data_IF_377237469103
#
_entry.id   IF_377237469103
#
_cell.length_a   1.000
_cell.length_b   1.000
_cell.length_c   1.000
_cell.angle_alpha   90.00
_cell.angle_beta   90.00
_cell.angle_gamma   90.00
#
_symmetry.space_group_name_H-M   'P 1'
#
loop_
_entity.id
_entity.type
_entity.pdbx_description
1 polymer ?
#
# COMPACT_ATOMS: atom_id res chain seq x y z
N UNK A 1 19.18 -9.96 6.12
CA UNK A 1 18.30 -9.23 4.64
C UNK A 1 18.19 -7.74 4.87
N UNK A 2 17.83 -6.54 3.61
CA UNK A 2 17.33 -5.33 3.78
C UNK A 2 15.92 -5.66 4.61
N UNK A 3 15.69 -4.41 5.48
CA UNK A 3 14.33 -4.14 6.37
C UNK A 3 13.65 -4.05 5.15
N UNK A 4 12.09 -4.26 5.32
CA UNK A 4 11.46 -5.22 4.65
C UNK A 4 10.58 -3.46 5.07
N UNK A 5 10.14 -2.74 3.88
CA UNK A 5 9.60 -1.37 3.97
C UNK A 5 7.86 -1.35 3.34
N UNK A 6 6.80 -1.09 4.08
CA UNK A 6 5.75 -0.34 3.89
C UNK A 6 5.37 1.14 4.01
N UNK A 7 4.27 1.49 2.56
CA UNK A 7 4.24 2.97 2.12
C UNK A 7 2.75 2.57 2.44
N UNK A 8 1.96 3.82 3.03
CA UNK A 8 0.18 3.94 3.62
C UNK A 8 0.45 5.43 3.41
N UNK A 9 0.03 5.75 2.03
CA UNK A 9 -0.45 7.13 1.79
C UNK A 9 -1.78 7.67 2.48
N UNK A 10 -2.20 8.99 2.79
CA UNK A 10 -3.62 9.56 2.88
C UNK A 10 -3.94 9.01 4.39
N UNK A 11 -3.00 8.63 5.21
CA UNK A 11 -3.00 7.85 6.59
C UNK A 11 -3.58 8.63 7.89
N UNK A 12 -3.60 9.88 7.50
CA UNK A 12 -4.51 10.95 8.29
C UNK A 12 -3.70 10.45 9.95
N UNK A 13 -4.88 9.95 10.74
CA UNK A 13 -4.71 9.45 11.88
C UNK A 13 -5.06 8.03 12.46
N UNK A 14 -4.77 7.46 11.11
CA UNK A 14 -4.58 6.02 11.23
C UNK A 14 -3.44 5.23 11.33
N UNK A 15 -2.75 5.53 12.76
CA UNK A 15 -1.13 5.29 12.59
C UNK A 15 -1.58 3.20 13.70
N UNK A 16 -2.12 3.44 14.42
CA UNK A 16 -2.15 2.01 15.66
C UNK A 16 -2.16 0.70 14.85
N UNK A 17 -3.65 1.18 14.40
CA UNK A 17 -4.24 -0.46 13.50
C UNK A 17 -3.09 -0.43 12.75
N UNK A 18 -2.56 -0.06 11.26
CA UNK A 18 -1.50 -0.27 10.98
C UNK A 18 -0.54 -0.99 10.89
N UNK A 19 0.06 -0.58 12.30
CA UNK A 19 1.43 -1.24 12.79
C UNK A 19 1.14 -2.82 13.73
N UNK A 20 -0.16 -3.15 13.78
CA UNK A 20 -0.63 -4.23 14.34
C UNK A 20 -0.60 -5.35 13.31
N UNK A 21 -1.13 -4.70 11.81
CA UNK A 21 -2.03 -5.18 10.94
C UNK A 21 -0.74 -6.15 10.14
N UNK A 22 0.21 -5.14 10.30
CA UNK A 22 1.74 -5.71 9.46
C UNK A 22 2.63 -5.71 10.30
N UNK A 23 2.69 -5.99 11.59
CA UNK A 23 3.10 -6.76 12.38
C UNK A 23 3.91 -8.16 11.61
N UNK A 24 5.00 -8.42 12.05
CA UNK A 24 5.68 -9.62 11.29
C UNK A 24 5.58 -9.85 9.76
N UNK A 25 4.80 -8.61 8.92
CA UNK A 25 5.30 -8.58 8.03
C UNK A 25 6.68 -7.39 7.29
N UNK A 26 6.14 -6.67 7.96
CA UNK A 26 7.51 -5.34 7.63
C UNK A 26 8.09 -4.43 8.98
N UNK A 27 9.50 -4.56 8.63
CA UNK A 27 10.33 -3.92 9.91
C UNK A 27 9.90 -2.78 9.87
N UNK A 28 9.68 -1.23 9.17
CA UNK A 28 9.19 -0.07 8.69
C UNK A 28 7.90 0.00 7.90
N UNK A 29 7.30 0.90 8.85
CA UNK A 29 6.23 1.66 7.88
C UNK A 29 6.29 3.73 7.37
N UNK A 30 6.67 3.47 6.66
CA UNK A 30 6.34 5.28 6.12
C UNK A 30 4.62 5.70 6.05
N UNK A 31 4.24 6.68 6.91
CA UNK A 31 2.79 7.12 7.14
C UNK A 31 3.39 8.28 6.47
N UNK A 32 2.21 8.78 5.49
CA UNK A 32 2.29 9.80 4.41
C UNK A 32 0.93 10.32 4.13
N UNK A 33 1.17 11.46 4.44
CA UNK A 33 -0.15 12.55 4.54
C UNK A 33 0.06 14.10 4.00
N UNK A 34 -0.72 14.80 3.24
CA UNK A 34 -0.17 16.02 2.89
C UNK A 34 -0.51 17.69 3.93
N UNK A 35 -0.73 16.26 5.43
CA UNK A 35 -0.57 17.43 6.93
C UNK A 35 0.19 16.60 7.83
N UNK A 36 0.29 17.34 8.85
CA UNK A 36 0.78 17.08 10.19
C UNK A 36 -0.13 16.77 10.98
N UNK A 37 -0.18 15.98 12.06
CA UNK A 37 -1.17 15.44 12.92
C UNK A 37 -0.61 15.15 14.39
N UNK A 38 -1.19 16.25 15.43
CA UNK A 38 -0.53 15.75 16.71
C UNK A 38 -0.78 14.23 17.02
N UNK A 39 -1.24 13.22 16.43
CA UNK A 39 -1.45 11.66 16.82
C UNK A 39 -0.03 11.08 16.25
N UNK A 40 0.83 12.38 15.57
CA UNK A 40 2.57 11.42 15.06
C UNK A 40 3.11 11.77 16.03
N UNK A 41 3.15 12.21 17.11
CA UNK A 41 3.86 12.64 18.52
C UNK A 41 4.85 11.17 19.00
N UNK A 42 5.70 11.11 19.91
CA UNK A 42 6.22 10.09 19.18
C UNK A 42 5.73 8.35 19.99
N UNK A 43 5.59 7.69 19.37
CA UNK A 43 4.50 6.56 19.21
C UNK A 43 5.89 5.52 20.30
N UNK A 44 5.45 5.14 21.32
CA UNK A 44 6.35 4.52 21.92
C UNK A 44 7.07 2.79 21.33
N UNK A 45 8.45 2.96 20.96
CA UNK A 45 8.77 2.29 19.92
C UNK A 45 8.65 0.48 21.14
N UNK A 46 7.72 0.15 19.81
CA UNK A 46 7.65 -1.56 20.60
C UNK A 46 8.23 -2.49 19.66
N UNK A 47 8.72 -3.49 20.36
CA UNK A 47 9.56 -4.13 19.76
C UNK A 47 9.33 -5.30 18.60
N UNK A 48 7.99 -5.49 19.04
CA UNK A 48 6.91 -6.40 18.57
C UNK A 48 5.90 -5.70 17.28
N UNK A 49 6.41 -4.15 16.86
CA UNK A 49 5.77 -3.70 15.93
C UNK A 49 6.59 -2.66 15.00
N UNK A 50 6.58 -2.77 13.72
CA UNK A 50 7.28 -1.93 12.35
C UNK A 50 7.22 -0.60 13.30
N UNK A 51 8.27 0.18 12.84
CA UNK A 51 8.59 1.58 13.21
C UNK A 51 8.17 2.34 12.55
N UNK A 52 7.70 3.63 13.10
CA UNK A 52 6.92 4.46 12.24
C UNK A 52 7.60 5.55 11.41
N UNK A 53 7.39 5.49 10.38
CA UNK A 53 8.25 7.05 10.16
C UNK A 53 7.49 7.56 9.09
N UNK A 54 7.35 9.18 9.52
CA UNK A 54 6.54 9.86 8.89
C UNK A 54 6.76 10.63 8.03
N UNK A 55 5.99 10.89 7.26
CA UNK A 55 6.38 12.00 5.88
C UNK A 55 5.25 12.90 5.47
N UNK A 56 5.60 14.17 5.29
CA UNK A 56 4.58 15.23 4.92
C UNK A 56 4.83 15.51 3.69
N UNK A 57 3.70 14.77 2.63
CA UNK A 57 3.90 14.73 1.20
C UNK A 57 2.67 14.91 0.10
N UNK A 58 2.80 15.87 -0.97
CA UNK A 58 1.56 15.47 -1.76
C UNK A 58 1.79 14.01 -2.80
N UNK A 59 1.65 13.06 -2.54
CA UNK A 59 1.45 11.80 -3.18
C UNK A 59 1.28 11.88 -4.95
N UNK A 60 0.43 13.16 -4.96
CA UNK A 60 0.40 13.28 -6.71
C UNK A 60 1.59 13.88 -7.12
N UNK A 61 2.79 14.21 -6.68
CA UNK A 61 3.64 14.71 -7.56
C UNK A 61 4.98 14.10 -7.28
N UNK A 62 5.09 13.50 -5.41
CA UNK A 62 6.15 13.63 -5.07
C UNK A 62 6.91 12.06 -4.72
N UNK A 63 5.94 11.07 -5.39
CA UNK A 63 5.94 10.05 -5.24
C UNK A 63 7.60 9.71 -5.99
N UNK A 64 8.56 10.05 -6.64
CA UNK A 64 10.13 9.79 -6.94
C UNK A 64 11.09 10.31 -5.78
N UNK A 65 10.71 10.20 -4.68
CA UNK A 65 11.29 10.50 -3.43
C UNK A 65 11.31 9.66 -2.24
N UNK A 66 10.09 8.53 -3.03
CA UNK A 66 10.18 7.18 -2.16
C UNK A 66 11.26 6.51 -2.23
N UNK A 67 11.36 5.72 -1.42
CA UNK A 67 12.45 4.64 -1.18
C UNK A 67 11.26 3.32 -1.74
N UNK A 68 12.74 2.06 -2.14
CA UNK A 68 11.84 0.94 -2.57
C UNK A 68 11.20 0.36 -2.00
N UNK A 69 10.55 -0.04 -2.29
CA UNK A 69 9.05 -0.56 -0.68
C UNK A 69 8.49 -1.67 -1.11
N UNK A 70 8.02 -2.69 0.00
CA UNK A 70 7.88 -3.99 0.26
C UNK A 70 6.26 -3.93 -0.24
N UNK A 71 5.60 -3.28 0.56
CA UNK A 71 3.93 -3.51 0.81
C UNK A 71 3.70 -2.32 0.43
N UNK A 72 2.69 -2.09 -0.31
CA UNK A 72 1.73 -0.81 -0.65
C UNK A 72 0.57 -0.85 0.10
N UNK A 73 0.65 -0.42 1.42
CA UNK A 73 -0.63 -0.46 2.33
C UNK A 73 -1.84 0.63 1.75
N UNK A 74 -3.26 0.48 1.58
CA UNK A 74 -3.60 1.51 1.42
C UNK A 74 -5.27 1.21 1.64
N UNK A 75 -5.55 2.21 2.57
CA UNK A 75 -7.42 2.21 3.20
C UNK A 75 -8.04 3.25 3.70
N UNK A 76 -9.28 2.99 3.92
CA UNK A 76 -9.96 3.87 4.66
C UNK A 76 -10.31 5.46 3.99
N UNK A 77 -9.70 5.33 2.76
CA UNK A 77 -9.48 6.70 1.60
C UNK A 77 -10.57 6.48 0.50
N UNK A 78 -11.89 7.33 1.86
CA UNK A 78 -13.51 6.49 0.28
C UNK A 78 -13.38 8.36 0.16
N UNK A 79 -14.27 8.01 -1.32
CA UNK A 79 -14.92 9.38 -1.58
C UNK A 79 -15.69 10.04 -0.50
N UNK A 80 -16.06 9.59 0.82
CA UNK A 80 -17.19 10.56 1.58
C UNK A 80 -16.55 11.29 2.25
N UNK A 81 -17.41 12.12 3.07
CA UNK A 81 -16.95 13.34 4.10
C UNK A 81 -15.07 12.87 4.59
N UNK A 82 -14.39 13.65 4.15
CA UNK A 82 -12.86 12.80 4.98
C UNK A 82 -11.74 12.01 4.24
N UNK A 83 -12.24 11.67 3.11
CA UNK A 83 -11.59 11.30 1.83
C UNK A 83 -10.34 12.33 1.35
N UNK A 84 -9.19 12.08 0.89
CA UNK A 84 -8.32 12.61 0.01
C UNK A 84 -8.83 13.00 -1.18
N UNK A 85 -9.52 12.37 -1.70
CA UNK A 85 -9.93 12.45 -3.03
C UNK A 85 -8.79 11.87 -4.31
N UNK A 86 -7.78 11.51 -3.33
CA UNK A 86 -7.05 11.16 -4.50
C UNK A 86 -7.44 9.32 -4.44
N UNK A 87 -7.28 8.86 -6.55
CA UNK A 87 -7.69 7.50 -6.54
C UNK A 87 -6.66 6.77 -6.90
N UNK A 88 -5.46 6.27 -5.60
CA UNK A 88 -4.34 5.91 -5.81
C UNK A 88 -4.09 4.43 -6.82
N UNK A 89 -5.48 3.61 -6.50
CA UNK A 89 -5.67 2.75 -7.38
C UNK A 89 -6.37 2.69 -8.63
N UNK A 90 -6.02 3.79 -9.16
CA UNK A 90 -6.20 4.16 -10.88
C UNK A 90 -5.18 3.97 -11.38
N UNK A 91 -5.28 4.17 -12.43
CA UNK A 91 -3.90 3.99 -13.68
C UNK A 91 -2.91 4.60 -13.49
N UNK A 92 -3.00 6.16 -13.18
CA UNK A 92 -2.53 7.43 -13.43
C UNK A 92 -1.53 7.46 -12.17
N UNK A 93 -1.77 6.58 -10.97
CA UNK A 93 -1.07 6.91 -9.39
C UNK A 93 -0.22 5.36 -9.91
N UNK A 94 -1.43 4.76 -9.86
CA UNK A 94 -0.84 3.25 -9.61
C UNK A 94 0.32 2.38 -10.04
N UNK A 95 0.66 2.98 -11.15
CA UNK A 95 1.85 2.82 -12.19
C UNK A 95 3.06 3.45 -11.56
N UNK A 96 2.76 4.83 -11.00
CA UNK A 96 4.18 5.52 -9.97
C UNK A 96 4.47 5.22 -8.81
N UNK A 97 3.34 4.12 -8.40
CA UNK A 97 3.67 3.71 -6.68
C UNK A 97 4.32 2.09 -7.39
N UNK A 98 3.96 1.14 -8.79
CA UNK A 98 4.53 0.44 -8.50
C UNK A 98 5.96 0.42 -9.28
N UNK A 99 6.21 1.70 -9.71
CA UNK A 99 7.62 1.51 -9.81
C UNK A 99 8.34 1.38 -8.83
N UNK A 100 8.13 2.24 -7.53
CA UNK A 100 8.36 2.31 -6.18
C UNK A 100 8.72 0.54 -5.80
N UNK A 101 7.92 -0.29 -5.88
CA UNK A 101 7.12 -1.82 -5.77
C UNK A 101 8.97 -2.29 -5.76
N UNK A 102 9.45 -3.11 -4.59
CA UNK A 102 10.48 -4.42 -5.19
C UNK A 102 10.21 -5.02 -6.12
N UNK A 103 11.14 -5.00 -7.05
CA UNK A 103 11.19 -5.76 -8.36
C UNK A 103 11.24 -7.32 -8.61
N UNK A 104 11.46 -7.73 -7.40
CA UNK A 104 11.14 -9.17 -6.98
C UNK A 104 9.51 -9.59 -6.66
N UNK A 105 9.07 -8.43 -6.35
CA UNK A 105 7.70 -8.84 -5.95
C UNK A 105 7.57 -7.79 -4.39
N UNK A 106 6.08 -8.19 -4.27
CA UNK A 106 5.72 -7.32 -3.02
C UNK A 106 3.79 -7.89 -2.63
N UNK A 107 3.72 -7.15 -1.40
CA UNK A 107 2.08 -6.88 -1.69
C UNK A 107 1.59 -5.74 -1.72
N UNK A 108 -0.08 -6.04 -2.60
CA UNK A 108 -0.94 -4.92 -2.25
C UNK A 108 -1.94 -5.38 -0.64
N UNK A 109 -1.97 -4.57 -0.09
CA UNK A 109 -3.01 -4.66 0.84
C UNK A 109 -3.94 -3.60 1.13
N UNK A 110 -5.21 -3.70 0.63
CA UNK A 110 -6.05 -2.98 0.51
C UNK A 110 -7.60 -3.12 0.37
N UNK A 111 -8.51 -2.11 0.89
CA UNK A 111 -9.69 -2.36 1.02
C UNK A 111 -10.66 -2.11 -0.15
N UNK A 112 -9.74 -1.93 -1.44
CA UNK A 112 -10.31 -0.84 -2.46
C UNK A 112 -10.59 0.38 -2.31
N UNK A 113 -10.74 1.21 -1.33
CA UNK A 113 -10.74 2.53 -1.29
C UNK A 113 -10.24 3.45 -2.53
N UNK A 114 -10.59 4.67 -3.07
CA UNK A 114 -10.95 5.33 -4.08
C UNK A 114 -10.28 4.55 -5.27
N UNK A 115 -10.69 3.46 -5.60
CA UNK A 115 -10.23 2.42 -6.57
C UNK A 115 -9.92 3.06 -7.69
N UNK A 116 -10.87 3.72 -8.52
CA UNK A 116 -10.89 4.50 -9.99
C UNK A 116 -11.47 3.53 -11.04
N UNK A 117 -10.92 3.66 -12.38
CA UNK A 117 -11.20 2.47 -13.24
C UNK A 117 -11.17 1.25 -13.68
N UNK A 118 -11.71 0.29 -12.19
CA UNK A 118 -11.77 -1.03 -12.52
C UNK A 118 -10.79 -1.91 -12.23
N UNK A 119 -9.43 -1.91 -12.17
CA UNK A 119 -8.14 -2.14 -12.18
C UNK A 119 -8.33 -3.01 -10.62
N UNK A 120 -8.85 -2.89 -9.67
CA UNK A 120 -8.94 -3.56 -7.90
C UNK A 120 -9.32 -4.54 -8.50
N UNK A 121 -10.90 -4.38 -9.39
CA UNK A 121 -11.55 -5.25 -9.89
C UNK A 121 -10.62 -6.27 -10.67
N UNK A 122 -9.77 -6.03 -11.22
CA UNK A 122 -9.25 -7.20 -12.05
C UNK A 122 -8.08 -8.00 -11.02
N UNK A 123 -7.73 -6.94 -10.18
CA UNK A 123 -6.78 -7.81 -9.39
C UNK A 123 -7.54 -8.87 -8.44
N UNK A 124 -8.42 -8.67 -8.58
CA UNK A 124 -9.78 -9.85 -7.74
C UNK A 124 -9.84 -10.86 -8.07
N UNK A 125 -9.74 -11.46 -9.75
CA UNK A 125 -10.02 -12.37 -10.63
C UNK A 125 -9.38 -13.78 -10.34
N UNK A 126 -10.56 -14.47 -10.55
CA UNK A 126 -9.23 -16.33 -10.44
C UNK A 126 -7.91 -16.23 -11.01
N UNK A 127 -7.68 -15.67 -12.07
CA UNK A 127 -6.37 -15.69 -12.76
C UNK A 127 -5.67 -14.39 -12.80
N UNK A 128 -6.11 -13.49 -11.68
CA UNK A 128 -5.58 -12.18 -11.37
C UNK A 128 -5.28 -11.21 -12.54
N UNK A 129 -4.79 -10.58 -12.53
CA UNK A 129 -4.06 -9.16 -13.81
C UNK A 129 -3.11 -9.10 -13.87
N UNK A 130 -2.45 -9.31 -15.14
CA UNK A 130 -1.08 -8.86 -15.59
C UNK A 130 -1.37 -7.59 -16.37
N UNK A 131 -0.51 -6.69 -15.85
CA UNK A 131 -0.29 -5.27 -16.31
C UNK A 131 1.33 -5.12 -16.79
N UNK A 132 1.90 -5.26 -18.21
CA UNK A 132 3.18 -5.51 -19.02
C UNK A 132 3.62 -4.47 -19.37
N UNK A 133 3.17 -3.02 -19.23
CA UNK A 133 3.69 -1.82 -18.82
C UNK A 133 4.23 -1.76 -17.09
N UNK A 134 3.99 -2.21 -16.43
CA UNK A 134 4.19 -2.55 -15.27
C UNK A 134 5.08 -3.38 -14.91
N UNK A 135 5.25 -4.29 -15.29
CA UNK A 135 5.93 -5.63 -16.06
C UNK A 135 5.56 -6.28 -14.49
N UNK A 136 4.27 -5.86 -14.07
CA UNK A 136 3.92 -6.42 -12.56
C UNK A 136 2.83 -7.70 -13.11
N UNK A 137 2.60 -8.67 -12.42
CA UNK A 137 1.64 -9.33 -12.39
C UNK A 137 0.32 -9.80 -10.82
N UNK A 138 -0.59 -9.61 -10.72
CA UNK A 138 -1.56 -9.14 -9.26
C UNK A 138 -1.76 -10.19 -9.05
N UNK A 139 -1.96 -11.25 -8.07
CA UNK A 139 -2.88 -12.08 -7.86
C UNK A 139 -3.40 -11.95 -6.55
N UNK A 140 -4.80 -12.46 -6.52
CA UNK A 140 -5.39 -12.32 -4.73
C UNK A 140 -4.42 -13.48 -4.13
N UNK A 141 -4.43 -13.04 -2.97
CA UNK A 141 -3.83 -14.34 -1.70
C UNK A 141 -4.49 -15.28 -1.80
N UNK A 142 -4.12 -17.12 -1.77
CA UNK A 142 -4.97 -17.59 -1.11
C UNK A 142 -5.49 -17.33 0.20
N UNK A 143 -4.04 -17.11 0.67
CA UNK A 143 -3.83 -16.77 2.21
C UNK A 143 -4.34 -15.24 2.54
N UNK A 144 -5.86 -14.98 3.10
CA UNK A 144 -5.81 -13.74 3.34
C UNK A 144 -5.50 -12.83 4.73
N UNK A 145 -4.96 -14.16 5.83
CA UNK A 145 -5.04 -14.07 6.86
C UNK A 145 -5.45 -13.12 7.73
N UNK A 146 -5.44 -12.28 9.00
CA UNK A 146 -6.23 -11.62 9.63
C UNK A 146 -7.28 -10.30 8.68
N UNK A 147 -6.31 -10.05 7.37
CA UNK A 147 -6.79 -9.08 6.31
C UNK A 147 -8.57 -9.13 6.16
N UNK A 148 -8.95 -10.25 5.93
CA UNK A 148 -10.05 -10.00 5.79
C UNK A 148 -11.76 -9.97 7.09
N UNK A 149 -10.89 -10.05 8.23
CA UNK A 149 -11.98 -9.72 9.09
C UNK A 149 -11.57 -7.98 9.49
N UNK A 150 -10.86 -7.05 8.95
CA UNK A 150 -10.63 -5.61 8.35
C UNK A 150 -10.91 -5.43 7.71
N UNK A 151 -11.95 -6.43 6.77
CA UNK A 151 -12.14 -5.82 5.53
C UNK A 151 -11.50 -5.19 4.29
N UNK A 152 -9.92 -6.00 4.40
CA UNK A 152 -8.48 -5.76 3.23
C UNK A 152 -8.56 -6.89 3.02
N UNK A 153 -8.15 -6.83 1.46
CA UNK A 153 -7.49 -7.98 0.51
C UNK A 153 -5.70 -7.74 0.31
N UNK A 154 -5.69 -9.05 0.71
CA UNK A 154 -4.34 -9.22 0.16
C UNK A 154 -3.68 -9.73 -0.79
N UNK A 155 -3.18 -8.94 -1.92
CA UNK A 155 -2.77 -9.31 -3.06
C UNK A 155 -1.18 -9.57 -3.60
N UNK A 156 -0.81 -10.23 -3.99
CA UNK A 156 0.59 -10.93 -4.59
C UNK A 156 0.94 -10.13 -5.67
N UNK A 157 1.68 -9.68 -5.36
CA UNK A 157 2.48 -9.08 -6.71
C UNK A 157 3.74 -9.36 -7.26
N UNK A 158 3.73 -9.94 -8.57
CA UNK A 158 5.00 -10.64 -8.67
C UNK A 158 5.42 -10.07 -10.23
N UNK A 159 6.62 -10.62 -10.76
CA UNK A 159 7.27 -9.76 -12.13
C UNK A 159 6.20 -10.24 -12.99
N UNK A 160 5.73 -9.32 -14.17
CA UNK A 160 5.06 -10.08 -15.26
C UNK A 160 6.06 -11.43 -16.06
N UNK A 161 5.25 -11.88 -16.36
CA UNK A 161 6.10 -13.21 -17.29
C UNK A 161 6.37 -12.45 -18.37
N UNK A 162 7.58 -12.60 -18.86
CA UNK A 162 7.90 -12.23 -20.86
C UNK A 162 6.75 -13.12 -21.92
N UNK A 163 5.94 -11.78 -22.54
CA UNK A 163 5.02 -12.49 -23.92
C UNK A 163 6.58 -12.94 -24.64
N UNK A 164 6.06 -14.43 -24.65
CA UNK A 164 6.74 -15.12 -25.78
C UNK A 164 6.65 -14.96 -27.03
#
# INVERSE_FOLDING_TARGET
MPPKLAFYPCCATDIEEPRHLLSGIVDEIIFCDIREYESWEPLATSPNLPQARFVIMDVRNDLSLLPQIDVFFYRRDSNGEGGSGVFLLSKTYLDKIMRRMNPSGGLLITDGSNRGNGIYKKMLRAGGYTNQAWGKHFQLSPHQDHFEVHGLKKIEISPAEPTR
#
